data_IF_895763081857
#
_entry.id   IF_895763081857
#
_cell.length_a   1.000
_cell.length_b   1.000
_cell.length_c   1.000
_cell.angle_alpha   90.00
_cell.angle_beta   90.00
_cell.angle_gamma   90.00
#
_symmetry.space_group_name_H-M   'P 1'
#
loop_
_entity.id
_entity.type
_entity.pdbx_description
1 polymer ?
#
# COMPACT_ATOMS: atom_id res chain seq x y z
N UNK A 1 5.38 13.47 2.08
CA UNK A 1 6.54 13.10 1.25
C UNK A 1 7.37 13.71 1.48
N UNK A 2 7.77 15.43 2.17
CA UNK A 2 9.41 15.83 2.32
C UNK A 2 10.03 14.85 3.30
N UNK A 3 9.56 13.95 4.37
CA UNK A 3 10.05 12.65 5.24
C UNK A 3 10.89 12.03 4.53
N UNK A 4 9.76 11.56 3.80
CA UNK A 4 10.67 10.00 2.50
C UNK A 4 11.81 10.80 1.95
N UNK A 5 11.55 11.72 1.11
CA UNK A 5 12.84 12.35 0.52
C UNK A 5 13.88 12.61 1.41
N UNK A 6 13.77 13.22 2.31
CA UNK A 6 14.85 13.23 4.03
C UNK A 6 15.39 12.00 4.07
N UNK A 7 14.11 10.83 4.18
CA UNK A 7 15.17 9.47 4.98
C UNK A 7 15.86 8.73 3.73
N UNK A 8 15.51 8.79 2.22
CA UNK A 8 16.14 8.26 0.97
C UNK A 8 17.38 9.27 1.18
N UNK A 9 17.25 10.30 1.03
CA UNK A 9 19.00 11.35 1.24
C UNK A 9 19.62 10.94 1.80
N UNK A 10 19.13 10.38 3.14
CA UNK A 10 19.99 10.49 4.83
C UNK A 10 20.81 8.68 4.53
N UNK A 11 19.67 7.94 3.84
CA UNK A 11 20.35 6.63 3.84
C UNK A 11 21.37 6.10 2.77
N UNK A 12 21.46 6.96 2.10
CA UNK A 12 22.46 7.49 0.50
C UNK A 12 23.85 7.56 0.85
N UNK A 13 23.97 8.79 1.57
CA UNK A 13 25.15 10.13 2.28
C UNK A 13 25.60 9.16 3.83
N UNK A 14 24.49 8.30 4.37
CA UNK A 14 25.18 7.60 5.76
C UNK A 14 25.27 8.75 6.89
N UNK A 15 24.29 9.77 6.79
CA UNK A 15 23.89 10.72 7.85
C UNK A 15 22.75 10.49 8.48
N UNK A 16 22.98 11.22 9.84
CA UNK A 16 21.35 11.21 9.93
C UNK A 16 20.19 12.10 9.76
N UNK A 17 19.22 11.43 9.89
CA UNK A 17 18.13 12.31 8.55
C UNK A 17 17.98 13.97 9.31
N UNK A 18 17.88 14.03 10.84
CA UNK A 18 18.35 15.03 11.04
C UNK A 18 19.32 16.33 10.53
N UNK A 19 20.10 16.05 10.06
CA UNK A 19 20.93 16.53 8.92
C UNK A 19 20.86 17.37 7.53
N UNK A 20 19.15 16.46 6.98
CA UNK A 20 18.55 16.95 5.95
C UNK A 20 17.68 17.17 5.76
N UNK A 21 18.14 18.89 5.48
CA UNK A 21 17.34 19.84 5.42
C UNK A 21 16.33 19.29 3.82
N UNK A 22 14.98 19.69 3.85
CA UNK A 22 14.09 19.62 2.27
C UNK A 22 13.14 20.78 2.44
N UNK A 23 13.85 21.61 1.55
CA UNK A 23 13.32 22.98 0.97
C UNK A 23 12.41 22.30 -0.20
N UNK A 24 10.35 22.51 -0.12
CA UNK A 24 9.97 22.32 -1.27
C UNK A 24 8.79 23.21 -1.60
N UNK A 25 9.13 24.64 -0.66
CA UNK A 25 7.68 25.21 -0.65
C UNK A 25 7.89 26.62 -1.51
N UNK A 26 8.94 26.70 -1.94
CA UNK A 26 9.47 27.99 -2.96
C UNK A 26 9.60 28.14 -4.27
N UNK A 27 8.39 28.43 -5.05
CA UNK A 27 8.36 27.98 -6.45
C UNK A 27 9.43 28.94 -7.73
N UNK A 28 9.80 29.78 -6.46
CA UNK A 28 11.40 30.60 -7.40
C UNK A 28 12.36 29.52 -7.49
N UNK A 29 12.87 28.74 -6.22
CA UNK A 29 13.85 28.09 -6.03
C UNK A 29 13.60 26.38 -6.59
N UNK A 30 12.61 25.86 -5.97
CA UNK A 30 12.26 24.40 -6.51
C UNK A 30 12.21 23.98 -7.94
N UNK A 31 12.35 22.61 -8.52
CA UNK A 31 12.92 22.67 -9.80
C UNK A 31 10.87 22.42 -10.06
N UNK A 32 10.97 22.60 -11.38
CA UNK A 32 9.19 21.93 -11.39
C UNK A 32 8.88 20.68 -11.19
N UNK A 33 8.08 20.21 -10.69
CA UNK A 33 7.42 18.78 -9.95
C UNK A 33 5.79 19.24 -10.63
N UNK A 34 5.26 18.29 -11.27
CA UNK A 34 4.27 18.25 -11.70
C UNK A 34 2.84 17.74 -10.62
N UNK A 35 3.33 17.86 -9.08
CA UNK A 35 2.35 17.59 -7.92
C UNK A 35 2.26 16.49 -7.70
N UNK A 36 1.37 16.41 -6.61
CA UNK A 36 1.20 15.08 -6.02
C UNK A 36 -0.16 14.06 -6.07
N UNK A 37 -0.30 13.81 -7.38
CA UNK A 37 -1.04 13.00 -7.92
C UNK A 37 -0.65 12.08 -8.13
N UNK A 38 -1.85 10.96 -8.70
CA UNK A 38 -1.29 9.45 -8.88
C UNK A 38 -0.35 9.01 -7.37
N UNK A 39 -0.62 9.26 -6.59
CA UNK A 39 -0.06 8.80 -5.54
C UNK A 39 1.93 8.73 -6.12
N UNK A 40 2.11 9.33 -6.56
CA UNK A 40 3.21 9.07 -7.02
C UNK A 40 4.78 9.90 -6.64
N UNK A 41 5.00 10.65 -5.65
CA UNK A 41 5.42 11.71 -5.04
C UNK A 41 6.59 10.90 -4.62
N UNK A 42 6.48 9.95 -3.93
CA UNK A 42 7.19 8.73 -3.46
C UNK A 42 7.89 7.96 -4.31
N UNK A 43 7.43 7.81 -5.29
CA UNK A 43 8.20 6.85 -6.19
C UNK A 43 9.23 8.13 -7.24
N UNK A 44 8.51 9.31 -7.34
CA UNK A 44 9.33 9.45 -8.40
C UNK A 44 10.32 10.93 -7.88
N UNK A 45 9.93 11.48 -7.00
CA UNK A 45 11.04 12.49 -6.33
C UNK A 45 11.73 11.47 -5.20
N UNK A 46 11.24 10.90 -4.45
CA UNK A 46 12.30 9.69 -4.03
C UNK A 46 14.05 9.21 -5.07
N UNK A 47 13.28 9.14 -6.03
CA UNK A 47 14.58 8.23 -7.29
C UNK A 47 15.25 9.35 -7.70
N UNK A 48 14.67 10.61 -7.87
CA UNK A 48 15.49 11.77 -8.02
C UNK A 48 16.26 12.11 -6.81
N UNK A 49 15.82 12.00 -6.27
CA UNK A 49 16.87 12.57 -4.31
C UNK A 49 17.86 11.52 -4.68
N UNK A 50 17.73 10.26 -4.60
CA UNK A 50 18.89 8.86 -4.39
C UNK A 50 20.02 9.35 -5.72
N UNK A 51 19.45 9.82 -6.91
CA UNK A 51 20.47 10.24 -8.06
C UNK A 51 21.40 11.16 -7.40
N UNK A 52 20.47 12.05 -7.06
CA UNK A 52 21.74 14.08 -6.43
C UNK A 52 21.97 13.33 -5.49
N UNK A 53 22.01 12.55 -4.55
CA UNK A 53 22.34 12.04 -2.96
C UNK A 53 23.54 11.37 -3.63
N UNK A 54 22.94 10.22 -4.65
CA UNK A 54 24.86 9.33 -5.18
C UNK A 54 25.99 10.37 -5.99
N UNK A 55 25.55 11.17 -6.40
CA UNK A 55 26.75 12.18 -7.13
C UNK A 55 26.96 12.71 -6.14
N UNK A 56 26.72 13.43 -4.76
CA UNK A 56 27.49 13.76 -4.03
C UNK A 56 27.96 12.92 -3.09
N UNK A 57 27.38 11.63 -3.03
CA UNK A 57 28.38 10.19 -2.17
C UNK A 57 29.60 10.17 -3.12
N UNK A 58 29.29 9.83 -4.87
CA UNK A 58 30.83 10.07 -5.42
C UNK A 58 31.40 10.99 -5.05
N UNK A 59 31.30 12.31 -5.13
CA UNK A 59 32.42 13.21 -4.98
C UNK A 59 33.02 12.97 -3.74
N UNK A 60 32.37 12.55 -2.34
CA UNK A 60 32.94 12.73 -1.42
C UNK A 60 33.77 11.18 -1.25
N UNK A 61 33.65 10.41 -1.79
CA UNK A 61 33.94 8.83 -1.79
C UNK A 61 35.46 9.22 -2.42
N UNK A 62 35.32 9.80 -3.87
CA UNK A 62 36.69 10.60 -4.31
C UNK A 62 37.48 11.02 -3.05
N UNK A 63 37.71 11.86 -2.50
CA UNK A 63 38.01 12.87 -2.14
C UNK A 63 38.40 11.81 -0.86
N UNK A 64 38.00 11.40 -0.47
CA UNK A 64 38.03 10.09 0.49
C UNK A 64 39.30 9.23 -0.38
N UNK A 65 39.27 8.57 -1.08
CA UNK A 65 40.23 8.20 -2.21
C UNK A 65 41.76 8.81 -2.37
N UNK A 66 41.19 10.34 -1.90
CA UNK A 66 42.68 10.83 -2.46
C UNK A 66 43.51 11.08 -0.79
N UNK A 67 42.33 10.55 -0.21
CA UNK A 67 43.39 10.82 1.77
C UNK A 67 43.73 9.34 1.58
N UNK A 68 42.94 8.39 1.55
CA UNK A 68 43.54 6.55 2.30
C UNK A 68 43.79 6.41 1.26
N UNK A 69 44.35 6.38 -0.26
CA UNK A 69 45.18 5.50 -1.10
C UNK A 69 44.10 4.49 -1.53
N UNK A 70 42.73 4.36 -1.24
CA UNK A 70 42.05 3.42 -1.39
C UNK A 70 40.74 3.58 -2.52
N UNK A 71 40.94 3.01 -3.57
CA UNK A 71 40.22 2.86 -4.66
C UNK A 71 38.60 3.11 -4.27
N UNK A 72 37.56 4.24 -4.66
CA UNK A 72 36.17 4.67 -3.67
C UNK A 72 35.30 3.37 -3.86
N UNK A 73 35.29 1.43 -4.75
CA UNK A 73 34.38 0.70 -4.39
C UNK A 73 35.07 -0.19 -3.72
N UNK A 74 36.40 0.35 -2.79
CA UNK A 74 36.71 -0.69 -1.58
C UNK A 74 36.35 0.38 -0.12
N UNK A 75 35.77 1.41 -0.59
CA UNK A 75 35.68 2.48 0.59
C UNK A 75 33.97 2.21 1.26
N UNK A 76 33.72 2.01 2.11
CA UNK A 76 32.65 1.91 2.85
C UNK A 76 31.79 3.03 3.59
N UNK A 77 31.00 4.05 3.53
CA UNK A 77 30.76 5.46 4.06
C UNK A 77 29.72 4.72 5.12
N UNK A 78 29.46 5.05 6.18
CA UNK A 78 29.03 4.33 7.33
C UNK A 78 29.25 4.64 8.69
N UNK A 79 28.14 5.98 9.33
CA UNK A 79 28.10 6.24 10.42
C UNK A 79 29.11 7.54 10.71
N UNK A 80 29.01 7.96 9.76
CA UNK A 80 30.02 9.68 9.73
C UNK A 80 31.36 9.16 9.18
N UNK A 81 31.92 8.03 9.27
CA UNK A 81 33.07 7.64 8.70
C UNK A 81 33.16 7.00 7.18
N UNK A 82 33.80 6.94 6.83
CA UNK A 82 34.49 6.72 5.61
C UNK A 82 35.62 5.87 5.52
N UNK A 83 35.72 4.33 5.31
CA UNK A 83 36.88 3.44 5.84
C UNK A 83 36.76 2.30 4.72
N UNK A 84 38.25 1.83 4.73
CA UNK A 84 38.42 0.57 3.88
C UNK A 84 37.34 -0.73 4.21
N UNK A 85 36.77 -1.37 3.23
CA UNK A 85 36.06 -2.17 3.43
C UNK A 85 36.86 -3.59 4.62
N UNK A 86 37.92 -4.01 3.90
CA UNK A 86 38.58 -5.00 4.52
C UNK A 86 39.22 -4.79 5.63
N UNK A 87 39.86 -3.55 5.98
CA UNK A 87 40.75 -2.99 7.27
C UNK A 87 39.64 -1.67 7.73
N UNK A 88 38.68 -1.79 8.88
CA UNK A 88 37.48 -0.94 9.40
C UNK A 88 38.82 0.12 10.42
N UNK A 89 39.72 -0.44 10.74
CA UNK A 89 40.89 0.88 11.57
C UNK A 89 41.58 2.03 10.33
N UNK A 90 41.26 1.47 9.05
CA UNK A 90 41.83 2.91 8.15
C UNK A 90 40.63 3.05 7.70
N UNK A 91 40.70 4.74 8.12
CA UNK A 91 39.63 5.42 7.49
C UNK A 91 40.00 6.96 7.95
N UNK A 92 38.89 7.65 7.45
CA UNK A 92 39.16 9.28 7.79
C UNK A 92 37.54 9.35 7.66
N UNK A 93 37.29 10.75 8.62
CA UNK A 93 35.89 10.76 8.94
C UNK A 93 34.93 11.92 7.96
N UNK A 94 34.23 11.30 8.17
CA UNK A 94 32.91 12.24 6.94
C UNK A 94 33.30 13.61 6.58
N UNK A 95 33.46 14.59 7.84
CA UNK A 95 33.81 15.88 7.57
C UNK A 95 35.07 16.38 7.32
N UNK A 96 36.13 15.72 7.43
CA UNK A 96 36.93 15.44 6.29
C UNK A 96 37.22 14.89 4.75
N UNK A 97 36.66 13.84 5.03
CA UNK A 97 36.45 13.73 3.51
C UNK A 97 35.54 14.94 2.47
N UNK A 98 34.21 15.18 3.44
CA UNK A 98 33.50 16.74 2.95
C UNK A 98 34.56 17.88 2.70
N UNK A 99 35.69 18.05 3.65
CA UNK A 99 36.00 19.39 3.62
C UNK A 99 37.55 19.13 2.13
N UNK A 100 37.78 17.96 1.93
CA UNK A 100 38.39 17.98 1.05
C UNK A 100 38.08 17.79 -0.70
N UNK A 101 36.78 17.18 -0.53
CA UNK A 101 35.97 17.55 -1.73
C UNK A 101 35.91 18.76 -1.62
N UNK A 102 35.58 20.14 -1.05
CA UNK A 102 34.96 21.60 -0.95
C UNK A 102 36.32 22.11 -1.42
N UNK A 103 37.50 21.94 -0.83
CA UNK A 103 38.86 22.35 -1.46
C UNK A 103 39.40 21.85 -2.70
N UNK A 104 38.47 20.75 -2.99
CA UNK A 104 38.56 20.35 -4.18
C UNK A 104 37.90 20.58 -5.80
N UNK A 105 36.37 20.98 -5.21
CA UNK A 105 35.67 21.43 -5.76
C UNK A 105 34.46 22.50 -5.71
N UNK A 106 35.23 23.34 -4.70
CA UNK A 106 34.04 24.06 -3.89
C UNK A 106 32.48 23.85 -3.53
N UNK A 107 31.49 24.02 -3.24
CA UNK A 107 30.41 24.01 -3.28
C UNK A 107 29.97 22.59 -3.87
N UNK A 108 29.59 21.66 -3.16
CA UNK A 108 28.98 20.05 -3.97
C UNK A 108 27.74 20.34 -4.43
N UNK A 109 27.14 20.50 -5.71
CA UNK A 109 25.82 20.68 -5.94
C UNK A 109 25.54 19.36 -6.66
N UNK A 110 24.66 18.72 -6.80
CA UNK A 110 24.44 17.80 -7.62
C UNK A 110 22.87 18.27 -8.31
N UNK A 111 22.44 17.21 -9.29
CA UNK A 111 20.95 17.26 -9.66
C UNK A 111 20.21 16.26 -10.20
N UNK A 112 19.50 15.70 -9.78
CA UNK A 112 18.75 14.16 -10.19
C UNK A 112 17.56 14.28 -10.17
N UNK A 113 17.10 13.75 -11.55
CA UNK A 113 15.92 13.39 -11.99
C UNK A 113 15.52 12.09 -12.72
N UNK A 114 14.15 12.09 -11.77
CA UNK A 114 13.39 10.47 -12.74
C UNK A 114 12.92 10.33 -13.99
N UNK A 115 13.13 9.63 -14.61
CA UNK A 115 12.10 9.35 -16.18
C UNK A 115 11.41 7.74 -15.50
N UNK A 116 10.79 7.18 -15.74
CA UNK A 116 10.45 6.00 -15.79
C UNK A 116 10.61 5.62 -17.54
N UNK A 117 10.55 3.97 -17.35
CA UNK A 117 11.22 3.32 -18.19
C UNK A 117 9.94 3.63 -19.78
N UNK A 118 10.15 3.11 -20.52
CA UNK A 118 9.20 3.29 -21.60
C UNK A 118 8.21 2.14 -20.96
N UNK A 119 7.28 2.97 -20.90
CA UNK A 119 5.75 1.91 -20.53
C UNK A 119 4.83 1.49 -21.39
N UNK A 120 4.50 0.14 -21.67
CA UNK A 120 3.73 -0.33 -22.92
C UNK A 120 2.07 0.32 -23.21
N UNK A 121 2.30 -0.28 -24.22
CA UNK A 121 0.16 0.22 -24.66
C UNK A 121 0.20 1.56 -25.42
N UNK A 122 0.37 1.09 -27.09
CA UNK A 122 0.48 1.76 -28.45
C UNK A 122 -0.90 2.35 -28.32
N UNK A 123 -1.99 2.00 -27.68
CA UNK A 123 -3.59 1.99 -27.69
C UNK A 123 -4.07 2.78 -26.41
N UNK A 124 -4.08 4.01 -26.74
CA UNK A 124 -5.20 5.31 -25.86
C UNK A 124 -6.56 3.87 -25.16
N UNK A 125 -6.50 3.51 -23.70
CA UNK A 125 -7.18 2.43 -23.10
C UNK A 125 -6.72 1.35 -22.91
N UNK A 126 -5.34 1.27 -22.81
CA UNK A 126 -4.14 -0.02 -22.85
C UNK A 126 -4.29 -0.07 -21.43
N UNK A 127 -4.43 -1.12 -20.55
CA UNK A 127 -5.07 -1.25 -19.05
C UNK A 127 -3.53 -1.52 -18.81
N UNK A 128 -2.10 -2.33 -19.37
CA UNK A 128 -0.73 -2.85 -18.84
C UNK A 128 -0.26 -1.95 -19.00
N UNK A 129 0.66 -1.72 -18.33
CA UNK A 129 2.15 -1.18 -18.66
C UNK A 129 1.99 0.77 -18.58
N UNK A 130 0.96 0.98 -18.35
CA UNK A 130 0.67 2.23 -18.26
C UNK A 130 1.16 3.51 -16.76
N UNK A 131 2.12 2.08 -15.62
CA UNK A 131 2.46 2.43 -14.87
C UNK A 131 4.41 1.73 -14.70
N UNK A 132 4.80 2.64 -13.88
CA UNK A 132 6.31 1.75 -13.92
C UNK A 132 6.30 0.49 -12.29
N UNK A 133 5.28 0.63 -11.68
CA UNK A 133 4.26 0.26 -10.65
C UNK A 133 3.53 -0.53 -10.56
N UNK A 134 2.81 -1.60 -10.10
CA UNK A 134 1.40 -1.83 -9.50
C UNK A 134 1.52 -2.08 -8.05
N UNK A 135 0.80 -1.42 -7.43
CA UNK A 135 -0.05 -1.85 -5.63
C UNK A 135 -1.11 -2.86 -5.73
N UNK A 136 -1.15 -3.42 -4.58
CA UNK A 136 -2.34 -4.49 -4.65
C UNK A 136 -2.80 -4.06 -3.05
N UNK A 137 -4.32 -4.24 -3.09
CA UNK A 137 -5.16 -3.98 -1.93
C UNK A 137 -6.23 -5.02 -1.64
N UNK A 138 -6.39 -5.28 -1.10
CA UNK A 138 -7.31 -6.70 -0.09
C UNK A 138 -8.08 -5.92 1.04
N UNK A 139 -9.56 -5.41 1.17
CA UNK A 139 -10.14 -4.87 2.60
C UNK A 139 -11.14 -6.42 3.46
N UNK A 140 -11.19 -6.35 4.07
CA UNK A 140 -12.50 -6.82 4.88
C UNK A 140 -13.35 -6.05 5.90
N UNK A 141 -14.13 -5.60 5.75
CA UNK A 141 -14.86 -4.82 6.35
C UNK A 141 -15.90 -5.80 6.98
N UNK A 142 -16.76 -5.27 8.16
CA UNK A 142 -17.64 -5.39 8.94
C UNK A 142 -18.79 -4.35 9.33
N UNK A 143 -19.88 -4.60 9.34
CA UNK A 143 -20.63 -3.88 9.33
C UNK A 143 -22.05 -4.29 10.21
N UNK A 144 -22.94 -3.48 11.14
CA UNK A 144 -23.99 -3.26 11.35
C UNK A 144 -25.07 -2.76 10.59
N UNK A 145 -26.12 -3.30 9.97
CA UNK A 145 -27.36 -2.63 9.68
C UNK A 145 -28.59 -2.48 10.58
N UNK A 146 -28.95 -0.97 10.70
CA UNK A 146 -30.52 -0.83 11.03
C UNK A 146 -31.25 -1.13 9.68
N UNK A 147 -32.37 -2.39 10.05
CA UNK A 147 -33.25 -2.48 8.82
C UNK A 147 -34.41 -1.89 8.92
N UNK A 148 -34.50 -1.02 10.20
CA UNK A 148 -35.83 -0.50 10.59
C UNK A 148 -35.43 1.07 9.48
N UNK A 149 -34.30 1.71 10.21
CA UNK A 149 -34.00 3.07 9.67
C UNK A 149 -33.22 2.98 8.11
N UNK A 150 -32.48 1.77 7.74
CA UNK A 150 -31.66 1.83 6.73
C UNK A 150 -30.02 2.47 7.19
N UNK A 151 -29.51 2.67 8.45
CA UNK A 151 -28.44 3.03 8.99
C UNK A 151 -27.57 1.86 8.81
N UNK A 152 -26.14 2.12 8.05
CA UNK A 152 -25.26 0.98 7.89
C UNK A 152 -24.01 2.13 8.83
N UNK A 153 -23.59 0.74 10.21
CA UNK A 153 -22.31 1.19 10.42
C UNK A 153 -21.37 0.35 10.20
N UNK A 154 -20.05 1.08 9.58
CA UNK A 154 -18.49 0.11 9.59
C UNK A 154 -18.22 -0.04 10.76
N UNK A 155 -18.02 -1.12 11.63
CA UNK A 155 -17.44 -1.58 12.84
C UNK A 155 -15.99 -1.60 12.58
N UNK A 156 -15.50 -2.66 11.75
CA UNK A 156 -13.94 -3.15 11.74
C UNK A 156 -13.18 -3.25 10.24
N UNK A 157 -12.39 -2.89 9.76
CA UNK A 157 -11.68 -2.54 8.74
C UNK A 157 -10.71 -3.56 9.15
N UNK A 158 -10.20 -4.48 8.11
CA UNK A 158 -9.14 -5.03 8.34
C UNK A 158 -8.41 -4.50 6.63
N UNK A 159 -7.21 -3.94 6.67
CA UNK A 159 -6.92 -3.05 5.25
C UNK A 159 -5.65 -3.65 5.01
N UNK A 160 -5.27 -4.41 3.85
CA UNK A 160 -4.17 -4.80 3.23
C UNK A 160 -3.65 -4.08 1.73
N UNK A 161 -2.58 -3.58 2.09
CA UNK A 161 -1.56 -3.03 1.25
C UNK A 161 -0.29 -2.89 1.05
N UNK A 162 -0.05 -3.46 -0.08
CA UNK A 162 1.17 -3.77 -0.76
C UNK A 162 2.06 -2.64 -0.88
N UNK A 163 2.88 -1.63 -0.29
CA UNK A 163 3.02 -0.14 -0.39
C UNK A 163 4.77 -0.74 -1.02
N UNK A 164 5.40 -1.77 -1.49
CA UNK A 164 6.52 -2.19 -1.75
C UNK A 164 7.17 -2.28 -0.87
N UNK A 165 8.20 -1.44 -0.46
CA UNK A 165 9.23 -1.11 0.94
C UNK A 165 8.14 -0.27 1.73
N UNK A 166 8.07 -0.15 2.84
CA UNK A 166 7.81 0.94 3.80
C UNK A 166 8.53 1.48 4.90
N UNK A 167 9.20 2.85 3.60
CA UNK A 167 10.40 3.63 4.19
C UNK A 167 10.10 4.38 5.25
N UNK A 168 8.42 4.38 5.41
CA UNK A 168 8.34 5.41 6.99
C UNK A 168 6.69 4.48 7.01
N UNK A 169 6.62 3.47 7.82
CA UNK A 169 5.78 2.12 8.33
C UNK A 169 4.49 3.42 9.08
N UNK A 170 5.16 4.27 9.93
CA UNK A 170 4.38 4.95 10.55
C UNK A 170 3.33 5.75 9.63
N UNK A 171 3.79 6.10 8.97
CA UNK A 171 3.12 7.17 7.71
C UNK A 171 2.51 6.54 6.63
N UNK A 172 2.54 5.16 6.42
CA UNK A 172 2.20 3.89 5.64
C UNK A 172 0.98 3.64 6.23
N UNK A 173 0.52 3.35 7.45
CA UNK A 173 -0.38 3.45 8.59
C UNK A 173 -1.08 4.48 8.30
N UNK A 174 -1.03 5.11 8.24
CA UNK A 174 -1.71 6.74 8.70
C UNK A 174 -2.65 7.03 7.23
N UNK A 175 -1.75 6.63 5.73
CA UNK A 175 -1.96 6.92 4.80
C UNK A 175 -3.35 5.93 4.49
N UNK A 176 -3.17 4.57 4.75
CA UNK A 176 -4.05 3.45 4.44
C UNK A 176 -5.37 3.94 5.87
N UNK A 177 -5.52 4.45 6.65
CA UNK A 177 -6.41 4.50 7.91
C UNK A 177 -6.83 5.98 7.16
N UNK A 178 -6.31 7.45 6.86
CA UNK A 178 -7.27 7.83 5.72
C UNK A 178 -7.83 7.78 4.86
N UNK A 179 -7.41 6.81 3.80
CA UNK A 179 -7.65 5.97 2.63
C UNK A 179 -9.12 5.40 3.52
N UNK A 180 -8.97 4.65 4.29
CA UNK A 180 -10.70 4.36 4.76
C UNK A 180 -11.40 5.17 5.34
N UNK A 181 -10.93 6.04 6.07
CA UNK A 181 -11.82 7.36 6.10
C UNK A 181 -12.48 8.21 4.88
N UNK A 182 -11.53 8.41 3.81
CA UNK A 182 -12.27 8.92 2.09
C UNK A 182 -13.12 8.32 1.56
N UNK A 183 -12.85 6.51 1.70
CA UNK A 183 -13.63 5.80 1.03
C UNK A 183 -14.45 5.51 1.82
N UNK A 184 -14.96 5.56 3.05
CA UNK A 184 -16.12 4.88 3.63
C UNK A 184 -17.01 6.42 3.59
N UNK A 185 -16.52 7.66 3.79
CA UNK A 185 -17.55 8.85 3.03
C UNK A 185 -18.28 8.67 1.99
N UNK A 186 -17.14 8.13 1.06
CA UNK A 186 -17.94 8.21 -0.69
C UNK A 186 -19.03 6.99 -0.41
N UNK A 187 -18.98 5.86 0.53
CA UNK A 187 -19.55 4.73 0.09
C UNK A 187 -20.96 5.00 1.31
N UNK A 188 -20.79 6.01 2.60
CA UNK A 188 -22.33 5.51 3.07
C UNK A 188 -22.55 7.31 3.43
N UNK A 189 -22.18 8.09 2.65
CA UNK A 189 -22.47 9.61 3.29
C UNK A 189 -22.21 10.85 2.62
N UNK A 190 -21.25 10.65 1.63
CA UNK A 190 -20.66 11.89 0.72
C UNK A 190 -21.62 11.90 -0.51
N UNK A 191 -22.75 13.06 -0.58
CA UNK A 191 -23.18 12.60 -1.74
C UNK A 191 -23.41 14.35 -2.55
N UNK A 192 -23.60 14.98 -3.80
CA UNK A 192 -23.36 15.84 -3.76
C UNK A 192 -25.30 16.04 -4.85
N UNK A 193 -26.08 17.16 -4.25
CA UNK A 193 -26.88 17.36 -4.58
C UNK A 193 -27.27 18.22 -5.14
N UNK A 194 -27.41 18.12 -6.61
CA UNK A 194 -28.04 19.46 -7.50
C UNK A 194 -29.48 19.37 -7.69
N UNK A 195 -29.75 20.78 -7.75
CA UNK A 195 -31.24 20.99 -8.08
C UNK A 195 -31.66 20.96 -9.53
N UNK A 196 -32.21 21.17 -9.89
CA UNK A 196 -33.47 21.18 -11.17
C UNK A 196 -32.16 22.20 -12.01
N UNK A 197 -31.82 23.18 -11.51
CA UNK A 197 -31.33 24.33 -12.60
C UNK A 197 -29.66 23.95 -12.38
N UNK A 198 -29.62 22.99 -11.78
CA UNK A 198 -27.89 22.50 -11.73
C UNK A 198 -26.80 23.08 -10.58
N UNK A 199 -27.46 23.71 -9.90
CA UNK A 199 -27.10 24.33 -8.32
C UNK A 199 -27.06 23.24 -7.29
N UNK A 200 -25.56 23.16 -6.62
CA UNK A 200 -24.75 22.29 -5.72
C UNK A 200 -26.17 22.56 -4.15
N UNK A 201 -26.73 22.16 -3.85
CA UNK A 201 -27.63 22.70 -2.95
C UNK A 201 -27.00 22.23 -1.66
N UNK A 202 -26.49 21.03 -1.68
CA UNK A 202 -25.42 21.18 -0.06
C UNK A 202 -24.13 21.44 -0.46
N UNK A 203 -23.56 22.71 -0.55
CA UNK A 203 -22.51 23.36 -1.28
C UNK A 203 -21.71 23.58 -0.29
N UNK A 204 -21.78 23.16 1.39
CA UNK A 204 -21.10 23.46 2.04
C UNK A 204 -20.49 22.01 3.22
N UNK A 205 -20.18 22.30 4.27
CA UNK A 205 -19.27 20.74 5.70
C UNK A 205 -20.49 20.85 6.18
N UNK A 206 -21.68 21.25 6.23
CA UNK A 206 -22.47 21.26 7.29
C UNK A 206 -23.73 20.31 6.73
N UNK A 207 -23.64 20.44 5.09
CA UNK A 207 -24.80 19.48 4.57
C UNK A 207 -24.05 18.50 3.60
N UNK A 208 -22.91 18.59 3.56
CA UNK A 208 -22.15 17.63 2.91
C UNK A 208 -21.16 16.91 3.78
N UNK A 209 -21.57 15.51 4.04
CA UNK A 209 -21.69 15.02 5.26
C UNK A 209 -20.27 14.16 4.92
N UNK A 210 -19.03 14.76 5.14
CA UNK A 210 -17.59 14.33 5.19
C UNK A 210 -17.77 13.04 6.75
N UNK A 211 -17.58 11.92 7.03
CA UNK A 211 -17.46 11.35 8.14
C UNK A 211 -16.71 12.16 9.24
N UNK A 212 -16.93 12.03 10.62
CA UNK A 212 -16.47 12.58 11.78
C UNK A 212 -15.68 11.39 12.12
N UNK A 213 -14.76 11.70 12.95
CA UNK A 213 -13.73 10.85 14.09
C UNK A 213 -14.98 9.60 15.08
N UNK A 214 -15.95 10.01 15.23
CA UNK A 214 -17.00 9.16 15.81
C UNK A 214 -17.68 8.22 14.79
N UNK A 215 -17.19 8.24 13.31
CA UNK A 215 -17.97 7.71 12.40
C UNK A 215 -16.95 6.51 11.99
N UNK A 216 -16.04 6.67 12.17
CA UNK A 216 -14.66 5.54 11.94
C UNK A 216 -14.30 4.10 12.53
N UNK A 217 -14.25 3.54 11.71
CA UNK A 217 -14.43 2.01 12.20
C UNK A 217 -13.10 1.91 12.80
N UNK A 218 -12.91 1.24 13.79
CA UNK A 218 -11.77 0.26 14.00
C UNK A 218 -11.01 0.09 13.10
N UNK A 219 -9.73 0.35 12.36
CA UNK A 219 -8.90 0.24 11.25
C UNK A 219 -7.97 -0.76 11.74
N UNK A 220 -7.58 -1.76 11.35
CA UNK A 220 -6.32 -2.40 11.29
C UNK A 220 -5.52 -2.60 10.07
N UNK A 221 -4.50 -1.84 9.98
CA UNK A 221 -3.75 -1.65 8.59
C UNK A 221 -2.55 -2.65 8.78
N UNK A 222 -2.67 -3.29 7.87
CA UNK A 222 -1.63 -4.31 7.45
C UNK A 222 -0.71 -3.96 6.25
N UNK A 223 0.52 -3.84 6.35
CA UNK A 223 1.69 -3.42 5.38
C UNK A 223 2.02 -4.43 4.84
N UNK A 224 1.67 -4.95 3.31
CA UNK A 224 2.35 -6.12 2.68
C UNK A 224 4.06 -5.31 1.79
N UNK A 225 4.77 -5.95 2.00
CA UNK A 225 6.07 -5.28 0.98
C UNK A 225 6.93 -6.25 0.13
N UNK A 226 6.34 -6.14 -0.97
CA UNK A 226 6.56 -6.74 -2.37
C UNK A 226 8.18 -6.40 -2.76
N UNK A 227 8.92 -5.10 -2.58
CA UNK A 227 9.76 -4.66 -2.78
C UNK A 227 10.06 -4.43 -4.65
N UNK A 228 9.54 -3.46 -5.18
CA UNK A 228 9.45 -2.97 -6.31
C UNK A 228 10.95 -2.74 -6.63
N UNK A 229 11.47 -3.37 -7.91
CA UNK A 229 12.23 -3.08 -8.49
C UNK A 229 12.92 -2.03 -9.00
N UNK A 230 11.90 -0.99 -9.31
CA UNK A 230 11.58 0.61 -9.76
C UNK A 230 11.60 1.13 -8.91
N UNK A 231 10.80 0.94 -7.55
CA UNK A 231 10.80 1.61 -6.72
C UNK A 231 12.37 2.08 -5.51
N UNK A 232 12.03 3.52 -4.77
CA UNK A 232 13.58 3.94 -4.24
C UNK A 232 13.48 3.06 -3.10
N UNK A 233 14.52 2.52 -2.80
CA UNK A 233 14.85 1.54 -2.22
C UNK A 233 13.47 0.05 -1.98
N UNK A 234 12.32 -0.05 -3.52
CA UNK A 234 11.61 -1.04 -3.13
C UNK A 234 10.22 -0.13 -3.33
N UNK A 235 9.84 1.22 -2.75
CA UNK A 235 8.59 1.56 -2.55
C UNK A 235 7.79 1.80 -3.35
N UNK A 236 6.88 1.19 -3.17
CA UNK A 236 5.73 1.62 -4.33
C UNK A 236 4.71 3.02 -3.28
N UNK A 237 3.69 3.23 -4.19
CA UNK A 237 2.42 4.13 -3.84
C UNK A 237 1.87 3.40 -2.54
N UNK A 238 1.04 4.30 -1.68
CA UNK A 238 0.46 4.01 -0.75
C UNK A 238 -0.89 5.32 -0.05
N UNK A 239 -1.02 5.79 -1.14
CA UNK A 239 -2.29 6.45 -1.25
C UNK A 239 -3.35 6.28 -1.68
N UNK A 240 -3.59 6.31 -3.01
CA UNK A 240 -5.10 6.30 -4.07
C UNK A 240 -5.05 4.87 -3.69
N UNK A 241 -4.03 3.81 -3.85
CA UNK A 241 -4.60 2.40 -3.80
C UNK A 241 -5.08 1.90 -2.41
N UNK A 242 -5.14 2.11 -1.56
CA UNK A 242 -5.67 2.04 -0.31
C UNK A 242 -6.98 2.01 -0.29
N UNK A 243 -7.53 3.82 -1.06
CA UNK A 243 -8.79 4.03 -0.96
C UNK A 243 -9.99 2.94 -1.87
N UNK A 244 -10.02 2.40 -2.70
CA UNK A 244 -10.33 1.67 -3.43
C UNK A 244 -10.63 0.63 -3.04
N UNK A 245 -10.26 -0.31 -2.28
CA UNK A 245 -11.42 -1.52 -1.78
C UNK A 245 -11.94 -1.58 -0.95
N UNK A 246 -11.92 -0.32 0.00
CA UNK A 246 -13.15 0.54 1.06
C UNK A 246 -14.60 0.32 0.14
N UNK A 247 -14.63 0.75 -0.86
CA UNK A 247 -15.83 0.75 -1.45
C UNK A 247 -16.26 -0.88 -1.76
N UNK A 248 -15.76 -1.20 -2.57
CA UNK A 248 -16.80 -2.65 -2.06
C UNK A 248 -16.68 -3.73 -1.09
N UNK A 249 -15.34 -3.55 -0.66
CA UNK A 249 -15.93 -4.39 0.85
C UNK A 249 -16.88 -3.91 1.75
N UNK A 250 -17.03 -2.86 1.91
CA UNK A 250 -18.94 -2.04 2.42
C UNK A 250 -19.80 -2.85 2.02
N UNK A 251 -19.81 -2.56 0.79
CA UNK A 251 -21.01 -2.94 0.10
C UNK A 251 -21.34 -4.42 0.12
N UNK A 252 -20.39 -5.52 0.11
CA UNK A 252 -19.78 -6.32 0.36
C UNK A 252 -20.85 -7.15 1.60
N UNK A 253 -20.35 -6.50 3.12
CA UNK A 253 -20.68 -6.74 3.94
C UNK A 253 -22.16 -6.36 4.11
N UNK A 254 -22.15 -5.17 3.79
CA UNK A 254 -23.90 -4.94 3.45
C UNK A 254 -24.87 -5.84 2.73
N UNK A 255 -24.07 -5.82 1.61
CA UNK A 255 -25.11 -7.10 1.07
C UNK A 255 -24.96 -8.56 2.33
N UNK A 256 -23.85 -9.12 2.86
CA UNK A 256 -23.42 -10.14 3.90
C UNK A 256 -25.13 -10.21 5.10
N UNK A 257 -25.02 -8.93 5.34
CA UNK A 257 -25.84 -8.48 6.68
C UNK A 257 -27.05 -8.63 6.14
N UNK A 258 -27.96 -8.20 4.77
CA UNK A 258 -28.92 -7.86 4.41
C UNK A 258 -29.76 -8.51 3.09
N UNK A 259 -28.50 -9.56 2.31
CA UNK A 259 -29.38 -10.54 0.87
C UNK A 259 -29.25 -9.26 0.13
N UNK A 260 -29.42 -7.54 0.05
CA UNK A 260 -29.77 -6.79 -1.10
C UNK A 260 -28.02 -6.15 -1.63
N UNK A 261 -28.31 -6.79 -3.29
CA UNK A 261 -26.98 -6.21 -3.75
C UNK A 261 -27.36 -4.72 -4.35
N UNK A 262 -26.62 -3.66 -3.87
CA UNK A 262 -27.00 -2.38 -4.25
C UNK A 262 -25.76 -2.13 -5.26
N UNK A 263 -26.17 -0.95 -6.23
CA UNK A 263 -24.77 -0.77 -7.29
C UNK A 263 -24.82 0.87 -7.59
N UNK A 264 -25.57 1.55 -6.89
CA UNK A 264 -25.33 2.75 -6.57
C UNK A 264 -24.75 3.39 -5.18
N UNK A 265 -24.23 4.57 -5.50
CA UNK A 265 -23.44 5.04 -4.04
C UNK A 265 -23.53 6.60 -3.83
N UNK A 266 -23.53 6.83 -2.86
CA UNK A 266 -23.65 6.40 -1.46
C UNK A 266 -25.08 5.88 -0.91
N UNK A 267 -24.93 4.71 0.54
CA UNK A 267 -25.47 4.01 0.75
C UNK A 267 -25.94 4.53 1.86
N UNK A 268 -26.81 5.56 1.40
CA UNK A 268 -27.76 6.43 2.23
C UNK A 268 -28.68 5.63 2.98
N UNK A 269 -29.28 6.23 4.14
CA UNK A 269 -30.29 5.19 4.92
C UNK A 269 -31.45 5.22 4.39
N UNK A 270 -31.90 6.48 3.47
CA UNK A 270 -33.28 5.89 2.08
C UNK A 270 -33.06 4.65 1.49
N UNK A 271 -31.76 5.06 0.57
CA UNK A 271 -31.44 3.87 -0.78
C UNK A 271 -31.04 2.15 0.37
N UNK A 272 -30.91 2.25 1.32
CA UNK A 272 -30.41 1.48 1.99
C UNK A 272 -32.16 0.21 2.47
N UNK A 273 -32.43 1.40 2.96
CA UNK A 273 -34.22 1.14 3.57
C UNK A 273 -35.18 0.95 2.16
N UNK A 274 -35.15 1.60 1.42
CA UNK A 274 -35.66 0.79 0.07
C UNK A 274 -35.71 -0.21 -0.57
N UNK A 275 -34.15 -0.35 -0.48
CA UNK A 275 -33.63 -1.59 -1.04
C UNK A 275 -34.39 -2.43 -0.23
N UNK A 276 -34.35 -2.66 0.85
CA UNK A 276 -34.75 -3.89 2.31
C UNK A 276 -36.21 -3.88 1.79
N UNK A 277 -36.70 -2.71 1.55
CA UNK A 277 -38.42 -2.78 1.43
C UNK A 277 -38.70 -3.45 0.54
N UNK A 278 -37.61 -3.33 -0.81
CA UNK A 278 -38.42 -3.90 -1.97
C UNK A 278 -38.14 -5.59 -2.27
N UNK A 279 -36.92 -5.71 -1.37
CA UNK A 279 -36.75 -7.33 -1.37
C UNK A 279 -37.95 -8.08 -0.93
N UNK A 280 -38.46 -7.44 0.81
CA UNK A 280 -39.34 -7.79 1.53
C UNK A 280 -40.75 -8.38 0.94
N UNK A 281 -41.01 -6.99 0.09
CA UNK A 281 -42.28 -7.15 -0.90
C UNK A 281 -42.29 -8.18 -2.09
N UNK A 282 -41.21 -8.48 -2.29
CA UNK A 282 -40.66 -9.47 -3.78
C UNK A 282 -40.51 -10.83 -3.34
N UNK A 283 -40.59 -11.09 -1.97
CA UNK A 283 -40.09 -12.60 -1.24
C UNK A 283 -41.78 -12.76 -0.45
N UNK A 284 -42.80 -11.96 -0.55
CA UNK A 284 -44.37 -12.01 0.11
C UNK A 284 -43.95 -12.20 1.31
N UNK A 285 -43.16 -11.61 2.18
CA UNK A 285 -42.61 -11.70 3.61
C UNK A 285 -43.44 -11.04 4.18
N UNK A 286 -44.31 -10.23 4.13
CA UNK A 286 -45.29 -8.98 5.01
C UNK A 286 -45.77 -9.37 5.99
N UNK A 287 -45.37 -10.78 6.36
CA UNK A 287 -45.93 -11.66 7.43
C UNK A 287 -44.55 -11.83 8.20
N UNK A 288 -43.25 -11.82 7.81
CA UNK A 288 -42.14 -12.57 8.91
C UNK A 288 -41.10 -11.03 8.96
N UNK A 289 -41.28 -10.85 10.23
CA UNK A 289 -40.34 -10.07 11.16
C UNK A 289 -38.50 -10.31 11.21
N UNK A 290 -38.46 -11.25 10.72
CA UNK A 290 -37.39 -12.32 10.46
C UNK A 290 -36.83 -11.81 9.05
N UNK A 291 -35.56 -11.20 8.51
CA UNK A 291 -34.94 -11.27 7.29
C UNK A 291 -34.29 -12.91 7.45
N UNK A 292 -35.00 -13.40 6.49
CA UNK A 292 -33.69 -14.49 7.04
C UNK A 292 -32.44 -14.16 6.33
N UNK A 293 -31.15 -14.49 7.41
CA UNK A 293 -29.75 -14.19 7.11
C UNK A 293 -29.83 -15.05 5.78
N UNK A 294 -28.85 -14.66 4.82
CA UNK A 294 -28.89 -15.01 3.27
C UNK A 294 -27.84 -16.14 3.90
N UNK A 295 -28.57 -16.92 4.35
CA UNK A 295 -27.71 -18.26 4.44
C UNK A 295 -27.08 -18.47 2.96
N UNK A 296 -26.26 -18.35 2.89
CA UNK A 296 -25.19 -18.74 1.63
C UNK A 296 -25.53 -20.29 1.76
N UNK A 297 -26.06 -20.74 1.13
CA UNK A 297 -26.56 -22.24 0.55
C UNK A 297 -25.32 -22.81 0.17
N UNK A 298 -24.76 -23.27 1.05
CA UNK A 298 -23.90 -24.37 1.82
C UNK A 298 -22.63 -24.55 0.60
N UNK A 299 -22.12 -23.74 -0.33
CA UNK A 299 -21.06 -24.06 -1.07
C UNK A 299 -19.68 -24.96 -0.35
N UNK A 300 -19.08 -25.49 -0.93
CA UNK A 300 -17.82 -25.83 -0.47
C UNK A 300 -16.91 -25.29 0.02
N UNK A 301 -16.98 -24.23 -0.07
CA UNK A 301 -16.28 -23.15 0.39
C UNK A 301 -16.60 -22.62 2.15
N UNK A 302 -17.84 -22.96 1.97
CA UNK A 302 -18.68 -22.28 3.37
C UNK A 302 -18.29 -23.82 4.21
N UNK A 303 -18.13 -24.35 4.37
CA UNK A 303 -17.65 -25.71 4.94
C UNK A 303 -16.38 -26.06 5.21
N UNK A 304 -15.87 -25.08 4.58
CA UNK A 304 -14.22 -25.16 4.85
C UNK A 304 -13.94 -23.73 5.66
N UNK A 305 -14.46 -23.03 6.04
CA UNK A 305 -14.23 -21.49 6.36
C UNK A 305 -15.32 -22.04 7.85
N UNK A 306 -16.04 -22.61 7.94
CA UNK A 306 -16.80 -23.38 9.38
C UNK A 306 -15.88 -24.32 9.74
N UNK A 307 -15.45 -25.57 9.18
CA UNK A 307 -14.22 -26.38 9.51
C UNK A 307 -13.14 -25.76 10.45
N UNK A 308 -13.11 -24.82 9.55
CA UNK A 308 -11.29 -23.56 9.63
C UNK A 308 -11.75 -22.89 11.32
N UNK A 309 -12.27 -22.29 11.13
CA UNK A 309 -13.15 -20.94 12.46
C UNK A 309 -13.25 -22.43 13.35
N UNK A 310 -13.74 -23.86 13.54
CA UNK A 310 -13.96 -24.84 14.43
C UNK A 310 -12.37 -24.63 15.30
N UNK A 311 -11.39 -25.02 13.81
CA UNK A 311 -10.08 -25.43 14.57
C UNK A 311 -9.48 -24.10 14.98
N UNK A 312 -9.74 -22.71 14.46
CA UNK A 312 -9.19 -21.36 14.86
C UNK A 312 -9.62 -21.38 16.44
N UNK A 313 -11.07 -21.96 16.66
CA UNK A 313 -11.50 -21.52 18.65
C UNK A 313 -10.69 -22.68 19.08
N UNK A 314 -10.34 -23.79 18.89
CA UNK A 314 -9.48 -25.01 19.60
C UNK A 314 -8.42 -24.65 19.63
N UNK A 315 -7.50 -24.15 18.49
CA UNK A 315 -6.76 -23.64 19.20
C UNK A 315 -5.80 -21.94 19.83
N UNK A 316 -7.28 -21.32 19.79
CA UNK A 316 -7.08 -20.20 20.78
C UNK A 316 -7.46 -20.16 22.18
N UNK A 317 -8.00 -21.25 22.40
CA UNK A 317 -8.28 -22.40 23.79
C UNK A 317 -6.62 -22.56 24.43
N UNK A 318 -6.15 -23.27 23.06
CA UNK A 318 -4.50 -23.86 23.42
C UNK A 318 -3.80 -22.40 23.56
N UNK A 319 -3.87 -21.03 23.16
CA UNK A 319 -2.63 -20.15 22.65
C UNK A 319 -3.46 -18.76 24.18
N UNK A 320 -4.36 -19.03 25.19
CA UNK A 320 -4.69 -17.77 25.70
C UNK A 320 -3.16 -17.64 26.82
N UNK A 321 -2.00 -18.62 26.73
CA UNK A 321 -1.01 -18.39 27.60
C UNK A 321 0.32 -17.92 26.66
N UNK A 322 0.49 -17.08 25.91
CA UNK A 322 1.09 -16.50 25.21
C UNK A 322 0.27 -14.82 24.77
N UNK A 323 1.10 -13.88 24.71
CA UNK A 323 0.48 -12.38 25.07
C UNK A 323 1.43 -11.99 23.43
N UNK A 324 0.70 -12.50 22.28
CA UNK A 324 1.17 -11.18 21.36
C UNK A 324 -0.09 -11.74 20.42
N UNK A 325 -1.03 -10.95 19.99
CA UNK A 325 -1.96 -11.22 19.02
C UNK A 325 -2.04 -10.42 18.00
N UNK A 326 -0.92 -9.69 17.70
CA UNK A 326 -0.82 -8.71 16.27
C UNK A 326 -0.71 -9.99 15.37
N UNK A 327 -0.64 -11.02 15.24
CA UNK A 327 0.11 -11.64 13.84
C UNK A 327 -0.99 -12.65 13.42
N UNK A 328 -2.17 -12.32 13.83
CA UNK A 328 -3.41 -13.63 13.72
C UNK A 328 -4.10 -13.58 12.71
N UNK A 329 -3.96 -12.35 11.57
CA UNK A 329 -4.72 -12.39 10.25
C UNK A 329 -4.85 -12.97 9.00
N UNK A 330 -3.33 -13.37 9.07
CA UNK A 330 -2.70 -13.65 7.72
C UNK A 330 -2.65 -15.12 7.37
N UNK A 331 -3.01 -15.61 8.53
CA UNK A 331 -2.88 -17.39 8.35
C UNK A 331 -3.26 -18.14 7.49
N UNK A 332 -4.90 -18.09 7.32
CA UNK A 332 -5.76 -18.11 6.57
C UNK A 332 -6.11 -18.28 5.41
N UNK A 333 -5.52 -16.93 4.70
CA UNK A 333 -6.04 -16.45 3.34
C UNK A 333 -4.52 -17.03 1.83
N UNK A 334 -3.70 -16.90 2.88
CA UNK A 334 -2.64 -16.90 2.05
C UNK A 334 -1.13 -18.05 2.24
N UNK A 335 -1.32 -19.09 2.98
CA UNK A 335 -0.37 -20.46 3.60
C UNK A 335 0.51 -19.81 4.17
N UNK A 336 0.13 -18.37 5.10
CA UNK A 336 1.14 -17.86 6.19
C UNK A 336 1.22 -18.95 7.30
N UNK A 337 2.52 -19.49 7.37
CA UNK A 337 2.30 -20.32 9.02
C UNK A 337 3.18 -19.23 10.05
N UNK A 338 2.11 -18.98 11.04
CA UNK A 338 2.26 -17.74 12.09
C UNK A 338 4.14 -18.63 13.23
N UNK A 339 4.14 -20.39 13.05
CA UNK A 339 4.94 -20.91 13.50
C UNK A 339 6.68 -20.45 13.04
N UNK A 340 6.85 -19.99 11.81
CA UNK A 340 8.06 -20.01 11.00
C UNK A 340 8.36 -18.72 10.97
N UNK A 341 9.57 -17.95 10.84
CA UNK A 341 9.65 -16.80 11.18
C UNK A 341 9.84 -15.90 10.00
N UNK A 342 9.19 -15.02 9.91
CA UNK A 342 9.01 -14.15 8.45
C UNK A 342 10.11 -14.46 7.62
N UNK A 343 11.18 -13.94 7.95
CA UNK A 343 12.54 -14.63 7.01
C UNK A 343 12.72 -15.43 6.51
N UNK A 344 12.02 -16.58 7.08
CA UNK A 344 12.29 -18.08 6.26
C UNK A 344 11.08 -18.69 5.42
N UNK A 345 10.07 -17.56 5.75
CA UNK A 345 8.32 -17.87 5.29
C UNK A 345 8.79 -17.03 3.80
N UNK A 346 9.62 -15.76 3.82
CA UNK A 346 9.69 -15.07 1.96
C UNK A 346 10.54 -15.81 1.13
N UNK A 347 11.99 -16.56 1.86
CA UNK A 347 12.51 -17.81 0.53
C UNK A 347 10.87 -18.96 0.00
N UNK A 348 10.42 -19.32 0.88
CA UNK A 348 8.76 -20.04 0.41
C UNK A 348 7.79 -19.74 -0.33
N UNK A 349 7.84 -18.08 -0.43
CA UNK A 349 7.52 -16.72 -1.13
C UNK A 349 7.95 -17.00 -2.72
N UNK A 350 9.44 -17.17 -2.90
CA UNK A 350 9.74 -16.39 -3.71
C UNK A 350 9.64 -18.06 -4.89
N UNK A 351 9.18 -18.81 -3.92
CA UNK A 351 8.74 -20.34 -5.04
C UNK A 351 7.37 -20.33 -5.13
N UNK A 352 7.10 -19.81 -4.59
CA UNK A 352 5.35 -19.71 -4.71
C UNK A 352 4.86 -18.35 -6.02
N UNK A 353 5.41 -17.66 -6.21
CA UNK A 353 5.62 -16.86 -7.49
C UNK A 353 5.61 -17.45 -8.44
N UNK A 354 6.78 -18.54 -8.96
CA UNK A 354 6.41 -20.13 -9.60
C UNK A 354 4.99 -20.61 -9.74
N UNK A 355 3.83 -20.31 -10.52
CA UNK A 355 3.28 -21.15 -10.63
C UNK A 355 3.43 -22.69 -11.36
N UNK A 356 2.62 -23.56 -10.07
CA UNK A 356 3.16 -25.01 -10.53
C UNK A 356 2.13 -25.28 -11.76
N UNK A 357 3.47 -25.61 -12.79
CA UNK A 357 2.83 -26.77 -13.78
C UNK A 357 1.77 -27.07 -13.99
N UNK A 358 1.13 -28.39 -12.94
CA UNK A 358 0.80 -28.94 -12.52
C UNK A 358 -1.14 -28.16 -12.37
N UNK A 359 -0.65 -26.70 -11.58
CA UNK A 359 -1.97 -26.00 -11.65
C UNK A 359 -2.17 -24.94 -12.53
N UNK A 360 -1.44 -25.15 -13.42
CA UNK A 360 -1.31 -24.20 -14.39
C UNK A 360 -2.12 -25.09 -15.32
N UNK A 361 -2.03 -26.47 -15.47
CA UNK A 361 -3.02 -27.12 -16.23
C UNK A 361 -4.02 -27.05 -15.92
N UNK A 362 -4.72 -27.37 -14.65
CA UNK A 362 -5.64 -27.59 -13.95
C UNK A 362 -6.48 -26.63 -14.15
N UNK A 363 -6.07 -25.00 -14.28
CA UNK A 363 -6.40 -24.12 -14.42
C UNK A 363 -7.23 -23.85 -16.45
N UNK A 364 -6.62 -24.20 -17.04
CA UNK A 364 -6.58 -24.75 -18.81
C UNK A 364 -5.76 -23.38 -19.01
N UNK A 365 -4.68 -22.58 -18.49
CA UNK A 365 -3.93 -21.44 -19.34
C UNK A 365 -3.46 -22.25 -19.70
N UNK A 366 -3.00 -22.58 -20.83
CA UNK A 366 -2.52 -23.46 -21.79
C UNK A 366 -0.64 -22.72 -21.62
N UNK A 367 0.06 -23.35 -20.46
CA UNK A 367 1.11 -22.88 -19.93
C UNK A 367 2.35 -23.27 -20.55
N UNK A 368 2.58 -24.16 -21.55
CA UNK A 368 3.98 -24.34 -22.14
C UNK A 368 4.22 -23.11 -22.74
N UNK A 369 3.37 -22.37 -23.33
CA UNK A 369 3.67 -21.44 -24.47
C UNK A 369 4.29 -20.18 -23.81
N UNK A 370 3.25 -19.88 -22.06
CA UNK A 370 3.51 -18.57 -21.55
C UNK A 370 4.64 -18.87 -20.82
N UNK A 371 5.03 -20.07 -20.35
CA UNK A 371 6.53 -20.20 -19.18
C UNK A 371 7.77 -19.87 -20.19
N UNK A 372 7.47 -20.68 -21.78
CA UNK A 372 8.53 -20.12 -22.31
C UNK A 372 9.07 -19.13 -22.47
N UNK A 373 7.68 -18.18 -22.80
CA UNK A 373 7.79 -16.50 -23.43
C UNK A 373 8.10 -15.85 -21.82
N UNK A 374 7.88 -15.90 -20.94
CA UNK A 374 8.32 -15.10 -19.49
C UNK A 374 9.24 -16.00 -19.13
N UNK A 375 9.92 -16.79 -19.87
CA UNK A 375 11.32 -17.43 -19.09
C UNK A 375 12.25 -16.45 -20.05
N UNK A 376 12.20 -16.27 -21.64
CA UNK A 376 13.23 -15.79 -22.42
C UNK A 376 13.41 -14.30 -22.25
N UNK A 377 12.00 -14.00 -21.58
CA UNK A 377 11.90 -12.38 -21.03
C UNK A 377 12.51 -11.95 -20.08
N UNK A 378 12.46 -12.62 -19.28
CA UNK A 378 13.72 -12.74 -18.14
C UNK A 378 15.12 -13.30 -17.98
N UNK A 379 15.61 -13.62 -19.15
CA UNK A 379 16.83 -14.35 -19.44
C UNK A 379 17.31 -15.22 -19.12
N UNK A 380 16.80 -16.45 -18.36
CA UNK A 380 17.07 -17.35 -17.94
C UNK A 380 16.51 -18.41 -19.15
N UNK A 381 17.54 -18.81 -20.06
CA UNK A 381 17.57 -20.31 -21.23
C UNK A 381 18.28 -21.23 -20.38
#
# INVERSE_FOLDING_TARGET
STTAVAQVVAEVLALPIEMIHVRSHESDTAPVDLGSYSSRVTFMNANAAIRAALEIREQILKAAWDILGYHPNTLVLNDRRIYYKHDPSIGVSYLKALHKAQEDKGSLIASGAYRSPPMGGVHKGAAAGLAPAYSFSAYVAEVDVDVELGLVKCTNVWAAHDCGKALNPLAVKGQIIGSCHMGLGQVLSEKMVYGRTGHLQNANLLEYKIPSVHEMPHVVPIIIESCDPEGPFGAKEAGEGPLLPILPAVVNAVYDAVGVRFRDLPLTPDIVYKGIERQRRALKLDDCLELPSPRLEHGPMQEVLVARAAEHKTRDKARQRTEDTSHYVNGVLFGFDPNIPLEDQVDGWRMATEPDPEQLAELGLAGKAWLKKTQREMGRD
#
